data_IF_344989455126
#
_entry.id   IF_344989455126
#
_cell.length_a   1.000
_cell.length_b   1.000
_cell.length_c   1.000
_cell.angle_alpha   90.00
_cell.angle_beta   90.00
_cell.angle_gamma   90.00
#
_symmetry.space_group_name_H-M   'P 1'
#
loop_
_entity.id
_entity.type
_entity.pdbx_description
1 polymer ?
#
# COMPACT_ATOMS: atom_id res chain seq x y z
N UNK A 1 -10.96 -14.76 -0.11
CA UNK A 1 -9.74 -14.19 0.55
C UNK A 1 -10.54 -12.71 -0.03
N UNK A 2 -10.24 -12.05 1.20
CA UNK A 2 -10.90 -10.47 0.60
C UNK A 2 -9.62 -9.34 0.30
N UNK A 3 -10.02 -8.69 -1.09
CA UNK A 3 -8.52 -8.00 -1.06
C UNK A 3 -9.18 -6.51 -0.97
N UNK A 4 -8.30 -5.03 -0.96
CA UNK A 4 -8.73 -4.56 -0.55
C UNK A 4 -7.40 -3.34 -1.74
N UNK A 5 -8.00 -2.73 -2.99
CA UNK A 5 -6.50 -2.44 -4.04
C UNK A 5 -7.07 -0.88 -3.72
N UNK A 6 -5.73 -0.09 -3.38
CA UNK A 6 -5.38 1.37 -3.54
C UNK A 6 -4.96 1.63 -5.03
N UNK A 7 -5.46 2.55 -5.66
CA UNK A 7 -5.37 2.95 -7.01
C UNK A 7 -5.17 4.44 -6.69
N UNK A 8 -3.84 4.72 -6.96
CA UNK A 8 -3.14 6.08 -6.56
C UNK A 8 -2.34 6.60 -7.56
N UNK A 9 -2.42 8.06 -8.15
CA UNK A 9 -1.45 8.75 -8.64
C UNK A 9 -0.13 9.04 -8.32
N UNK A 10 -0.10 9.25 -7.27
CA UNK A 10 1.34 8.97 -6.42
C UNK A 10 1.69 8.71 -5.59
N UNK A 11 2.90 7.61 -4.89
CA UNK A 11 3.20 7.06 -3.65
C UNK A 11 3.09 7.42 -2.48
N UNK A 12 3.61 8.81 -2.74
CA UNK A 12 3.97 10.12 -1.66
C UNK A 12 2.72 9.96 -0.72
N UNK A 13 1.16 10.21 -1.68
CA UNK A 13 -0.16 10.60 -1.03
C UNK A 13 -0.41 9.16 -0.40
N UNK A 14 -0.17 7.95 -1.05
CA UNK A 14 -0.77 6.89 -0.03
C UNK A 14 0.18 6.49 1.01
N UNK A 15 1.32 7.11 1.56
CA UNK A 15 2.12 7.01 2.09
C UNK A 15 1.75 8.15 3.29
N UNK A 16 1.24 9.20 3.10
CA UNK A 16 0.95 10.34 3.87
C UNK A 16 -0.49 9.96 4.43
N UNK A 17 -1.23 9.38 3.97
CA UNK A 17 -2.84 9.53 4.28
C UNK A 17 -3.19 8.04 4.31
N UNK A 18 -2.66 7.17 3.94
CA UNK A 18 -3.71 5.64 3.73
C UNK A 18 -2.74 4.72 4.41
N UNK A 19 -1.47 4.68 4.85
CA UNK A 19 -0.55 3.55 5.16
C UNK A 19 -1.02 2.99 6.50
N UNK A 20 -1.73 4.09 7.26
CA UNK A 20 -2.50 3.44 8.44
C UNK A 20 -3.81 2.17 8.00
N UNK A 21 -4.94 3.10 7.17
CA UNK A 21 -6.10 2.16 6.93
C UNK A 21 -5.23 1.25 6.29
N UNK A 22 -4.21 1.22 5.63
CA UNK A 22 -4.33 -0.29 4.51
C UNK A 22 -3.67 -1.18 5.61
N UNK A 23 -2.98 -0.70 6.82
CA UNK A 23 -2.58 -1.43 7.85
C UNK A 23 -3.42 -2.50 8.31
N UNK A 24 -4.49 -1.64 9.11
CA UNK A 24 -5.36 -1.91 9.59
C UNK A 24 -6.37 -2.84 8.75
N UNK A 25 -6.94 -2.41 7.33
CA UNK A 25 -7.33 -3.37 6.68
C UNK A 25 -6.18 -4.58 6.42
N UNK A 26 -5.43 -5.28 6.52
CA UNK A 26 -4.55 -6.15 6.34
C UNK A 26 -4.56 -6.99 8.16
N UNK A 27 -4.66 -5.99 9.07
CA UNK A 27 -5.25 -6.58 10.02
C UNK A 27 -6.63 -7.75 10.67
N UNK A 28 -7.35 -6.79 9.50
CA UNK A 28 -8.43 -7.52 9.98
C UNK A 28 -8.55 -8.89 8.53
N UNK A 29 -7.59 -9.11 7.89
CA UNK A 29 -7.64 -10.21 7.02
C UNK A 29 -8.13 -10.08 5.43
N UNK A 30 -7.61 -8.59 5.03
CA UNK A 30 -7.48 -7.83 3.57
C UNK A 30 -5.96 -8.35 3.11
N UNK A 31 -6.44 -8.79 1.88
CA UNK A 31 -4.93 -8.89 1.30
C UNK A 31 -4.65 -7.36 0.47
N UNK A 32 -4.13 -6.51 0.80
CA UNK A 32 -3.64 -5.22 0.30
C UNK A 32 -3.06 -4.87 -0.92
N UNK A 33 -4.02 -4.30 -2.20
CA UNK A 33 -2.70 -3.92 -3.27
C UNK A 33 -2.90 -2.65 -3.32
N UNK A 34 -1.32 -1.93 -3.95
CA UNK A 34 -1.28 -0.69 -3.97
C UNK A 34 -0.44 -0.63 -5.42
N UNK A 35 -1.36 0.07 -6.19
CA UNK A 35 -1.12 0.90 -7.64
C UNK A 35 -1.16 1.65 -7.95
N UNK A 36 0.43 2.37 -7.95
CA UNK A 36 0.68 3.72 -8.01
C UNK A 36 1.98 3.67 -9.08
N UNK A 37 1.80 5.32 -10.13
CA UNK A 37 3.48 6.01 -10.20
C UNK A 37 4.27 5.69 -9.23
N UNK A 38 5.10 4.78 -8.91
CA UNK A 38 6.17 4.83 -7.98
C UNK A 38 7.42 5.30 -8.38
N UNK A 39 8.10 6.81 -7.70
CA UNK A 39 8.73 7.86 -8.46
C UNK A 39 10.20 7.23 -8.01
N UNK A 40 10.30 6.62 -6.92
CA UNK A 40 11.10 6.55 -6.05
C UNK A 40 11.77 4.92 -5.58
N UNK A 41 12.50 4.38 -5.26
CA UNK A 41 12.67 2.84 -4.18
C UNK A 41 12.08 2.85 -2.63
N UNK A 42 12.05 4.36 -2.24
CA UNK A 42 12.12 4.62 -0.92
C UNK A 42 10.21 4.00 -0.76
N UNK A 43 9.70 4.07 -1.57
CA UNK A 43 8.10 3.68 -0.80
C UNK A 43 8.04 2.26 -1.10
N UNK A 44 8.75 1.61 -2.20
CA UNK A 44 9.19 -0.01 -1.96
C UNK A 44 9.74 -0.26 -0.46
N UNK A 45 11.04 0.45 -0.45
CA UNK A 45 11.44 -0.35 1.02
C UNK A 45 10.99 0.01 2.12
N UNK A 46 10.16 1.31 2.22
CA UNK A 46 9.22 1.20 3.29
C UNK A 46 8.09 0.37 3.60
N UNK A 47 7.64 -0.32 2.55
CA UNK A 47 6.44 -1.52 2.10
C UNK A 47 6.79 -2.52 2.10
N UNK A 48 8.02 -3.03 2.13
CA UNK A 48 8.56 -4.59 2.38
C UNK A 48 8.29 -5.31 3.64
N UNK A 49 8.15 -4.53 4.82
CA UNK A 49 8.01 -4.83 5.98
C UNK A 49 6.04 -4.92 6.28
N UNK A 50 5.28 -4.51 5.38
CA UNK A 50 4.10 -4.39 5.49
C UNK A 50 2.88 -5.43 4.95
N UNK A 51 3.61 -6.59 4.21
CA UNK A 51 2.88 -7.48 3.49
C UNK A 51 1.97 -6.84 2.48
N UNK A 52 2.37 -6.15 1.72
CA UNK A 52 1.33 -5.05 0.68
C UNK A 52 2.42 -5.84 -0.35
N UNK A 53 1.03 -5.82 -1.54
CA UNK A 53 1.61 -5.84 -2.78
C UNK A 53 1.33 -4.76 -3.41
N UNK A 54 2.77 -4.36 -4.45
CA UNK A 54 3.02 -3.39 -4.94
C UNK A 54 3.05 -3.79 -6.78
N UNK A 55 2.36 -2.75 -7.49
CA UNK A 55 2.09 -3.58 -9.09
C UNK A 55 1.94 -1.78 -9.46
#
# INVERSE_FOLDING_TARGET
>A
MKKLCYFINSDWYFDLHWTDRAIAARDAGYEIHIISHFVDDKMSDKIQDTRFYLS
#
